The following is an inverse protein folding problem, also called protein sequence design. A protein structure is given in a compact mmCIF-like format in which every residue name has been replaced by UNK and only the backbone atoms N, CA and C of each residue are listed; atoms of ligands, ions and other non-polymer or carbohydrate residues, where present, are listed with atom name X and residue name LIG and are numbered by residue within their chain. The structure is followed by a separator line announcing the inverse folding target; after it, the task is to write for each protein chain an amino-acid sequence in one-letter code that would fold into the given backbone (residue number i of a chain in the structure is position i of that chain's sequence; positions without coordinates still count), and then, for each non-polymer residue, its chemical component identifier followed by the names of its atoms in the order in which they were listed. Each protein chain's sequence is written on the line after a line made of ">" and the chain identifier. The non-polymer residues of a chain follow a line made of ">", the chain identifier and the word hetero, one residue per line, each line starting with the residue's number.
data_IF_306104991177
#
_entry.id   IF_306104991177
#
_cell.length_a   1.000
_cell.length_b   1.000
_cell.length_c   1.000
_cell.angle_alpha   90.00
_cell.angle_beta   90.00
_cell.angle_gamma   90.00
#
_symmetry.space_group_name_H-M   'P 1'
#
loop_
_entity.id
_entity.type
_entity.pdbx_description
1 polymer ?
#
# COMPACT_ATOMS: atom_id res chain seq x y z
N UNK A 1 16.65 -37.75 10.76
CA UNK A 1 16.96 -36.77 9.92
C UNK A 1 15.59 -35.87 9.30
N UNK A 2 14.95 -36.52 8.44
CA UNK A 2 13.68 -36.25 7.76
C UNK A 2 12.58 -35.65 8.45
N UNK A 3 12.43 -36.37 9.73
CA UNK A 3 11.51 -36.02 11.43
C UNK A 3 11.72 -34.25 11.59
N UNK A 4 13.18 -34.30 11.68
CA UNK A 4 13.47 -32.74 12.36
C UNK A 4 13.02 -31.55 11.35
N UNK A 5 13.62 -32.22 9.99
CA UNK A 5 12.91 -30.78 8.66
C UNK A 5 11.42 -31.06 8.82
N UNK A 6 10.08 -32.00 9.21
CA UNK A 6 9.51 -32.22 9.16
C UNK A 6 8.48 -31.11 10.05
N UNK A 7 9.27 -31.17 11.38
CA UNK A 7 9.46 -30.30 12.17
C UNK A 7 9.59 -28.95 12.61
N UNK A 8 10.46 -28.81 11.30
CA UNK A 8 11.12 -27.31 11.07
C UNK A 8 10.00 -26.77 10.30
N UNK A 9 9.55 -27.35 9.05
CA UNK A 9 8.60 -26.61 8.26
C UNK A 9 7.47 -26.10 8.87
N UNK A 10 6.71 -27.43 9.50
CA UNK A 10 5.19 -26.96 10.25
C UNK A 10 5.48 -26.10 11.15
N UNK A 11 6.52 -25.60 12.18
CA UNK A 11 7.02 -24.66 12.34
C UNK A 11 6.73 -23.20 11.94
N UNK A 12 6.98 -22.95 10.94
CA UNK A 12 7.62 -22.22 9.58
C UNK A 12 6.07 -21.94 8.99
N UNK A 13 5.32 -22.95 8.80
CA UNK A 13 4.28 -22.85 8.53
C UNK A 13 3.28 -22.21 9.21
N UNK A 14 3.28 -22.50 10.77
CA UNK A 14 2.05 -21.71 11.70
C UNK A 14 2.75 -20.35 12.19
N UNK A 15 3.85 -19.96 12.07
CA UNK A 15 4.69 -18.44 12.54
C UNK A 15 4.97 -17.80 11.15
N UNK A 16 4.93 -17.83 10.33
CA UNK A 16 5.19 -17.11 8.91
C UNK A 16 3.98 -16.66 8.82
N UNK A 17 2.54 -17.21 8.62
CA UNK A 17 1.20 -16.09 8.61
C UNK A 17 1.20 -15.06 9.48
N UNK A 18 1.36 -15.29 10.79
CA UNK A 18 1.77 -14.47 12.03
C UNK A 18 2.53 -13.19 12.08
N UNK A 19 3.24 -13.86 11.40
CA UNK A 19 4.40 -12.64 11.34
C UNK A 19 4.11 -11.98 9.80
N UNK A 20 3.25 -12.42 8.79
CA UNK A 20 3.15 -11.63 7.56
C UNK A 20 1.98 -10.65 8.45
N UNK A 21 0.92 -10.83 8.82
CA UNK A 21 0.10 -10.67 9.44
C UNK A 21 0.32 -9.16 10.51
N UNK A 22 1.07 -9.55 11.14
CA UNK A 22 1.80 -8.44 12.00
C UNK A 22 2.44 -7.34 11.31
N UNK A 23 3.51 -7.77 10.22
CA UNK A 23 3.87 -6.96 9.66
C UNK A 23 2.83 -6.08 7.99
N UNK A 24 2.27 -6.78 8.06
CA UNK A 24 0.96 -5.92 7.08
C UNK A 24 0.65 -4.88 8.01
N UNK A 25 1.26 -4.19 8.15
CA UNK A 25 0.74 -2.65 8.80
C UNK A 25 -0.89 -2.50 7.94
N UNK A 26 -2.15 -1.92 8.78
CA UNK A 26 -3.13 -1.32 8.34
C UNK A 26 -2.52 -0.09 7.25
N UNK A 27 -3.24 -0.34 5.74
CA UNK A 27 -2.88 0.26 4.72
C UNK A 27 -2.71 1.62 5.24
N UNK A 28 -1.78 2.60 4.87
CA UNK A 28 -1.41 3.44 5.63
C UNK A 28 -2.13 4.33 5.88
N UNK A 29 -2.48 4.54 4.94
CA UNK A 29 -3.46 6.16 4.58
C UNK A 29 -4.93 6.08 4.51
N UNK A 30 -5.57 5.11 5.31
CA UNK A 30 -7.35 4.99 5.94
C UNK A 30 -7.20 6.13 6.54
N UNK A 31 -6.40 6.77 7.26
CA UNK A 31 -6.53 7.84 8.09
C UNK A 31 -6.15 9.04 7.54
N UNK A 32 -5.52 9.26 6.70
CA UNK A 32 -5.31 10.17 6.00
C UNK A 32 -5.50 11.56 4.90
N UNK A 33 -6.74 10.68 4.31
CA UNK A 33 -7.81 12.00 3.66
C UNK A 33 -7.86 13.34 4.34
N UNK A 34 -7.51 14.14 3.55
CA UNK A 34 -7.47 15.23 4.16
C UNK A 34 -6.13 16.03 5.04
N UNK A 35 -5.11 15.21 5.29
CA UNK A 35 -3.91 15.58 5.70
C UNK A 35 -2.89 15.68 4.75
N UNK A 36 -2.16 16.37 5.03
CA UNK A 36 -0.87 16.97 4.21
C UNK A 36 -0.05 15.77 4.09
N UNK A 37 0.24 15.59 2.77
CA UNK A 37 1.02 14.35 2.44
C UNK A 37 2.19 15.28 1.28
N UNK A 38 3.01 14.38 1.31
CA UNK A 38 4.83 14.30 0.64
C UNK A 38 5.16 13.13 0.15
N UNK A 39 6.04 13.14 -1.17
CA UNK A 39 5.87 13.98 -1.73
C UNK A 39 4.72 14.21 -2.74
N UNK A 40 4.80 15.06 -3.72
CA UNK A 40 4.00 15.19 -4.51
C UNK A 40 3.63 14.30 -5.64
N UNK A 41 2.86 13.72 -5.99
CA UNK A 41 2.72 12.28 -6.78
C UNK A 41 2.76 11.07 -5.81
N UNK A 42 3.03 11.08 -4.82
CA UNK A 42 3.12 9.99 -4.09
C UNK A 42 1.61 9.45 -4.46
N UNK A 43 1.83 7.53 -4.66
CA UNK A 43 0.72 6.87 -4.52
C UNK A 43 0.52 6.05 -3.43
N UNK A 44 -0.67 5.54 -2.80
CA UNK A 44 -0.90 4.63 -1.66
C UNK A 44 -2.38 4.30 -1.68
N UNK A 45 -2.49 2.55 -0.96
CA UNK A 45 -3.56 2.62 -0.95
C UNK A 45 -4.01 2.64 0.79
N UNK A 46 -5.25 3.39 0.22
CA UNK A 46 -6.16 3.87 1.77
C UNK A 46 -7.51 3.07 1.62
N UNK A 47 -8.56 3.52 2.34
CA UNK A 47 -9.59 2.88 2.41
C UNK A 47 -11.04 4.47 2.46
N UNK A 48 -11.53 4.04 1.07
CA UNK A 48 -12.00 2.38 0.80
C UNK A 48 -11.05 2.18 -0.69
N UNK A 49 -10.22 2.95 -0.65
CA UNK A 49 -9.26 2.55 -2.64
C UNK A 49 -8.38 3.41 -2.85
N UNK A 50 -7.66 3.47 -3.46
CA UNK A 50 -6.47 4.46 -3.86
C UNK A 50 -6.44 5.47 -3.90
N UNK A 51 -5.42 6.16 -3.14
CA UNK A 51 -5.20 7.63 -3.27
C UNK A 51 -3.79 8.02 -3.61
N UNK A 52 -3.74 9.65 -3.98
CA UNK A 52 -2.31 9.83 -4.38
C UNK A 52 -2.48 11.41 -3.94
N UNK A 53 -1.09 11.98 -3.72
CA UNK A 53 -0.84 13.24 -3.12
C UNK A 53 -0.85 14.18 -4.25
N UNK A 54 -2.11 15.24 -4.11
CA UNK A 54 -1.80 16.43 -5.14
C UNK A 54 -1.71 17.71 -4.61
N UNK A 55 -1.25 18.59 -5.94
CA UNK A 55 -1.54 20.31 -4.97
C UNK A 55 -3.02 20.70 -4.99
N UNK A 56 -3.51 21.08 -4.38
CA UNK A 56 -5.06 21.42 -4.36
C UNK A 56 -4.61 23.46 -4.66
N UNK A 57 -5.71 23.76 -5.28
CA UNK A 57 -6.12 25.16 -6.10
C UNK A 57 -4.89 26.37 -4.67
N UNK A 58 -4.98 26.56 -3.72
CA UNK A 58 -4.42 26.93 -2.53
C UNK A 58 -2.65 26.54 -2.95
N UNK A 59 -2.32 25.57 -3.44
CA UNK A 59 -1.12 25.02 -3.53
C UNK A 59 -0.42 24.47 -2.32
N UNK A 60 -1.46 24.04 -1.07
CA UNK A 60 -1.17 22.69 -0.31
C UNK A 60 -1.31 21.32 -0.79
N UNK A 61 -0.45 20.69 -0.47
CA UNK A 61 -0.45 19.23 -1.16
C UNK A 61 -1.50 18.08 0.40
N UNK A 62 -2.26 17.63 -0.61
CA UNK A 62 -3.34 16.95 0.03
C UNK A 62 -3.75 15.38 -0.56
N UNK A 63 -3.83 14.24 0.46
CA UNK A 63 -4.56 13.17 -0.44
C UNK A 63 -5.66 13.22 -0.40
N UNK A 64 -5.73 12.92 -1.65
CA UNK A 64 -7.09 12.71 -2.99
C UNK A 64 -7.40 11.56 -3.67
N UNK A 65 -8.57 10.78 -3.59
CA UNK A 65 -8.92 9.70 -4.35
C UNK A 65 -8.82 9.59 -5.42
N UNK A 66 -8.23 8.46 -5.96
CA UNK A 66 -7.96 7.77 -7.09
C UNK A 66 -9.73 7.32 -7.69
N UNK A 67 -10.61 7.84 -8.79
CA UNK A 67 -11.41 6.98 -8.95
C UNK A 67 -11.23 5.52 -9.97
N UNK A 68 -11.83 5.13 -9.93
CA UNK A 68 -11.85 3.50 -10.13
C UNK A 68 -11.74 3.50 -11.83
N UNK A 69 -12.08 4.27 -12.59
CA UNK A 69 -12.09 4.44 -13.80
C UNK A 69 -10.78 5.23 -14.18
N UNK A 70 -10.04 5.87 -13.47
CA UNK A 70 -8.59 6.64 -13.17
C UNK A 70 -7.14 5.99 -12.28
N UNK A 71 -7.58 4.49 -12.25
CA UNK A 71 -6.60 3.25 -11.95
C UNK A 71 -6.11 2.73 -13.20
N UNK A 72 -6.47 2.53 -14.31
CA UNK A 72 -5.87 2.20 -15.54
C UNK A 72 -4.64 3.43 -15.84
N UNK A 73 -4.69 4.81 -15.47
CA UNK A 73 -3.72 5.47 -15.80
C UNK A 73 -2.86 5.75 -14.49
N UNK A 74 -3.38 5.67 -13.18
CA UNK A 74 -2.91 5.68 -11.75
C UNK A 74 -1.48 4.53 -11.69
N UNK A 75 -1.90 3.05 -12.48
CA UNK A 75 -0.58 2.35 -12.28
C UNK A 75 -0.19 1.87 -13.27
N UNK A 76 -0.67 2.55 -14.62
CA UNK A 76 0.23 2.31 -15.72
C UNK A 76 1.27 2.52 -16.39
N UNK A 77 1.50 4.13 -15.02
CA UNK A 77 3.06 4.83 -15.05
C UNK A 77 3.87 4.08 -15.12
N UNK A 78 4.09 3.12 -14.45
CA UNK A 78 5.13 2.05 -14.19
C UNK A 78 5.00 0.86 -14.97
N UNK A 79 5.02 0.56 -16.11
CA UNK A 79 5.47 -0.69 -17.03
C UNK A 79 6.40 -0.13 -18.04
N UNK A 80 6.72 0.73 -18.02
CA UNK A 80 7.73 1.27 -19.36
C UNK A 80 7.78 2.57 -19.35
N UNK A 81 8.72 3.44 -18.85
CA UNK A 81 9.33 4.67 -19.46
C UNK A 81 10.17 4.03 -20.66
N UNK A 82 10.49 5.03 -21.58
CA UNK A 82 12.00 5.07 -22.36
C UNK A 82 12.95 5.64 -21.45
#
# INVERSE_FOLDING_TARGET
>A
MRAMKLAGLAVVTAFAPIAILLGSGTAHADSDLGKPCSPEGAKVWGNPGPIYCQRNENGDLQWVPIAAWQMCVAFCDRLGGP
#
